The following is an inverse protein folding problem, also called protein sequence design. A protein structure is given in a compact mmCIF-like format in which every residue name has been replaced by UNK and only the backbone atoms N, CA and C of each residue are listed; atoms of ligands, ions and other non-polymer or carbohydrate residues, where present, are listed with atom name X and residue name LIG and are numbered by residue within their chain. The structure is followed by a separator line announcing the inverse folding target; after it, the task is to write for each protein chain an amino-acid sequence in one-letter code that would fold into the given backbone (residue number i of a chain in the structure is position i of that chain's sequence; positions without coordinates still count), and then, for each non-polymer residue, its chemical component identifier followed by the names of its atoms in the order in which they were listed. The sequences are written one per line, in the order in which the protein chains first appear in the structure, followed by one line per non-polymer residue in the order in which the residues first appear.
data_IF_279231338875
#
_entry.id   IF_279231338875
#
_cell.length_a   1.000
_cell.length_b   1.000
_cell.length_c   1.000
_cell.angle_alpha   90.00
_cell.angle_beta   90.00
_cell.angle_gamma   90.00
#
_symmetry.space_group_name_H-M   'P 1'
#
loop_
_entity.id
_entity.type
_entity.pdbx_description
1 polymer ?
#
# COMPACT_ATOMS: atom_id res chain seq x y z
N UNK A 1 -6.21 9.95 4.41
CA UNK A 1 -5.54 9.72 2.86
C UNK A 1 -3.72 9.53 3.33
N UNK A 2 -3.60 9.65 4.13
CA UNK A 2 -2.13 9.66 4.60
C UNK A 2 -1.90 8.60 5.38
N UNK A 3 -2.32 7.48 5.33
CA UNK A 3 -1.74 6.19 5.48
C UNK A 3 -1.51 5.70 3.83
N UNK A 4 -0.55 6.97 3.26
CA UNK A 4 -0.84 6.07 1.83
C UNK A 4 -1.79 5.35 1.15
N UNK A 5 -3.13 5.45 1.67
CA UNK A 5 -4.49 5.12 1.31
C UNK A 5 -4.34 4.80 -0.41
N UNK A 6 -4.76 3.61 -0.19
CA UNK A 6 -4.96 3.35 -2.02
C UNK A 6 -6.42 3.05 -1.85
N UNK A 7 -6.99 2.49 -3.08
CA UNK A 7 -8.25 1.74 -3.86
C UNK A 7 -8.64 0.23 -3.07
N UNK A 8 -7.53 0.10 -3.99
CA UNK A 8 -7.74 -1.67 -3.46
C UNK A 8 -5.88 -1.81 -4.27
N UNK A 9 -5.34 -2.78 -4.03
CA UNK A 9 -4.08 -3.19 -4.31
C UNK A 9 -4.37 -4.88 -4.54
N UNK A 10 -3.53 -5.00 -5.80
CA UNK A 10 -3.85 -6.95 -6.24
C UNK A 10 -4.73 -7.12 -6.28
N UNK A 11 -6.18 -6.42 -6.97
CA UNK A 11 -7.22 -6.52 -7.27
C UNK A 11 -7.37 -6.49 -9.02
N UNK A 12 -8.40 -7.28 -9.52
CA UNK A 12 -8.63 -7.31 -10.78
C UNK A 12 -8.76 -6.49 -11.35
N UNK A 13 -10.04 -5.55 -10.48
CA UNK A 13 -11.03 -5.10 -11.01
C UNK A 13 -11.49 -3.64 -9.87
N UNK A 14 -11.39 -2.30 -10.22
CA UNK A 14 -11.61 -1.87 -8.69
C UNK A 14 -13.62 -1.34 -8.72
N UNK A 15 -13.84 -1.19 -7.52
CA UNK A 15 -15.39 -1.07 -7.14
C UNK A 15 -15.72 -0.04 -8.04
N UNK A 16 -15.17 1.46 -8.09
CA UNK A 16 -15.13 2.74 -8.82
C UNK A 16 -15.00 2.94 -10.50
N UNK A 17 -14.36 1.37 -11.11
CA UNK A 17 -13.91 1.25 -12.20
C UNK A 17 -15.10 1.76 -13.48
N UNK A 18 -14.95 2.58 -14.45
CA UNK A 18 -15.75 2.53 -15.34
C UNK A 18 -15.74 1.34 -16.56
N UNK A 19 -16.80 0.56 -16.93
CA UNK A 19 -17.00 -0.29 -18.09
C UNK A 19 -15.79 0.15 -19.37
N UNK A 20 -14.94 -0.84 -19.91
CA UNK A 20 -14.25 -0.79 -21.38
C UNK A 20 -13.21 0.19 -21.05
N UNK A 21 -12.52 0.51 -19.92
CA UNK A 21 -11.36 0.94 -19.57
C UNK A 21 -10.17 -0.29 -19.45
N UNK A 22 -9.25 0.14 -19.17
CA UNK A 22 -8.06 -0.78 -18.70
C UNK A 22 -7.92 -1.00 -17.35
N UNK A 23 -6.78 -1.37 -16.49
CA UNK A 23 -6.19 -1.73 -15.70
C UNK A 23 -5.59 -0.61 -15.34
N UNK A 24 -6.25 -0.15 -14.24
CA UNK A 24 -5.44 1.23 -12.90
C UNK A 24 -5.01 0.30 -11.50
N UNK A 25 -5.54 -1.10 -10.87
CA UNK A 25 -5.11 -1.19 -10.33
C UNK A 25 -3.45 -1.32 -9.72
N UNK A 26 -3.00 -1.11 -8.87
CA UNK A 26 -2.19 -1.39 -8.25
C UNK A 26 -1.85 -2.89 -8.04
N UNK A 27 -0.57 -3.34 -9.08
CA UNK A 27 -0.21 -4.75 -8.79
C UNK A 27 1.24 -4.90 -8.38
N UNK A 28 1.46 -5.75 -6.99
CA UNK A 28 2.88 -5.75 -6.19
C UNK A 28 3.58 -7.20 -6.82
N UNK A 29 4.33 -7.08 -6.77
CA UNK A 29 5.36 -8.17 -6.79
C UNK A 29 5.02 -9.26 -5.40
N UNK A 30 5.55 -10.36 -5.49
CA UNK A 30 5.06 -11.66 -4.39
C UNK A 30 6.81 -11.22 -3.86
N UNK A 31 6.94 -10.66 -3.26
CA UNK A 31 8.18 -10.27 -2.88
C UNK A 31 7.74 -10.48 -0.99
N UNK A 32 9.45 -11.07 -0.15
CA UNK A 32 8.88 -11.10 0.94
C UNK A 32 8.73 -9.91 1.97
N UNK A 33 8.88 -8.81 1.59
CA UNK A 33 8.03 -7.47 2.08
C UNK A 33 6.97 -7.37 1.94
N UNK A 34 6.68 -7.62 0.69
CA UNK A 34 4.95 -7.16 0.44
C UNK A 34 3.94 -8.57 1.25
N UNK A 35 4.57 -10.26 0.90
CA UNK A 35 4.23 -10.60 1.71
C UNK A 35 4.92 -11.37 2.89
N UNK A 36 5.53 -11.00 4.19
CA UNK A 36 6.30 -11.73 5.14
C UNK A 36 5.92 -12.89 5.53
N UNK A 37 6.87 -13.55 6.34
CA UNK A 37 6.39 -15.17 6.62
C UNK A 37 5.75 -15.39 7.75
N UNK A 38 5.90 -13.65 8.83
CA UNK A 38 4.26 -13.85 9.80
C UNK A 38 3.72 -12.02 9.63
N UNK A 39 2.61 -12.74 9.30
CA UNK A 39 1.31 -11.26 8.80
C UNK A 39 0.81 -11.01 10.38
N UNK A 40 0.64 -10.09 10.73
CA UNK A 40 0.18 -9.54 11.97
C UNK A 40 -1.12 -9.51 11.64
N UNK A 41 -2.04 -9.80 12.43
CA UNK A 41 -3.38 -9.25 12.21
C UNK A 41 -4.07 -8.45 11.66
N UNK A 42 -4.48 -8.02 10.70
CA UNK A 42 -4.99 -6.78 10.01
C UNK A 42 -6.32 -7.03 9.48
N UNK A 43 -6.88 -5.50 9.61
CA UNK A 43 -8.49 -5.41 9.04
C UNK A 43 -8.46 -5.70 7.47
N UNK A 44 -7.55 -6.10 7.06
CA UNK A 44 -7.52 -6.59 5.42
C UNK A 44 -8.87 -8.06 5.36
N UNK A 45 -9.14 -8.21 4.14
CA UNK A 45 -10.02 -9.25 3.65
C UNK A 45 -8.97 -10.42 2.78
N UNK A 46 -7.65 -10.17 2.52
CA UNK A 46 -6.70 -10.94 1.81
C UNK A 46 -5.92 -11.33 2.85
N UNK A 47 -6.19 -10.86 4.57
CA UNK A 47 -4.72 -11.11 5.12
C UNK A 47 -3.28 -10.69 4.55
N UNK A 48 -3.59 -9.73 3.69
CA UNK A 48 -2.42 -9.18 3.52
C UNK A 48 -1.87 -7.49 4.05
N UNK A 49 -0.30 -7.18 4.11
CA UNK A 49 -0.40 -5.61 4.76
C UNK A 49 -0.76 -5.00 3.27
N UNK A 50 -0.10 -5.11 2.20
CA UNK A 50 -0.13 -4.24 1.08
C UNK A 50 -1.87 -4.04 0.77
N UNK A 51 -2.84 -4.64 1.51
CA UNK A 51 -4.34 -4.17 1.30
C UNK A 51 -4.51 -3.08 1.40
N UNK A 52 -5.14 -2.10 0.40
CA UNK A 52 -5.56 -1.28 0.32
C UNK A 52 -4.13 -0.13 0.47
N UNK A 53 -2.93 -0.08 0.04
CA UNK A 53 -1.88 0.31 0.12
C UNK A 53 -0.92 0.48 -0.73
N UNK A 54 0.07 1.21 -0.72
CA UNK A 54 1.35 0.73 -1.96
C UNK A 54 2.09 -0.54 -1.41
N UNK A 55 2.83 -0.77 -2.34
CA UNK A 55 3.99 -2.51 -2.26
C UNK A 55 4.74 -1.85 -1.17
N UNK A 56 4.75 -2.71 0.01
CA UNK A 56 5.91 -2.39 0.65
C UNK A 56 7.27 -2.70 0.68
N UNK A 57 7.88 -3.31 -0.21
CA UNK A 57 8.74 -3.57 -1.02
C UNK A 57 9.48 -2.22 -1.50
N UNK A 58 8.37 -1.31 -1.99
CA UNK A 58 8.98 0.12 -2.71
C UNK A 58 10.19 0.76 -1.53
N UNK A 59 10.88 1.23 -2.67
CA UNK A 59 11.99 2.24 -2.06
C UNK A 59 11.34 3.68 -1.26
N UNK A 60 11.26 4.06 0.39
CA UNK A 60 11.50 5.73 0.19
C UNK A 60 12.75 5.87 0.71
N UNK A 61 13.55 7.29 0.63
CA UNK A 61 14.78 7.41 0.42
C UNK A 61 15.77 6.34 0.67
N UNK A 62 16.33 6.35 2.14
CA UNK A 62 17.15 4.96 1.84
C UNK A 62 16.65 3.72 2.49
N UNK A 63 14.90 3.22 2.75
CA UNK A 63 14.29 2.72 3.63
C UNK A 63 13.38 2.31 2.53
N UNK A 64 12.65 0.57 2.89
CA UNK A 64 11.51 0.46 2.92
C UNK A 64 10.51 0.73 3.28
N UNK A 65 9.18 0.94 2.14
CA UNK A 65 8.07 1.10 2.97
C UNK A 65 7.73 0.27 3.93
N UNK A 66 8.02 -1.12 4.08
CA UNK A 66 7.96 -1.95 4.51
C UNK A 66 8.32 -1.33 6.21
N UNK A 67 9.18 -0.80 6.31
CA UNK A 67 10.27 -0.30 7.34
C UNK A 67 8.95 0.90 7.92
N UNK A 68 8.94 1.61 6.89
CA UNK A 68 8.45 3.08 7.69
C UNK A 68 7.15 3.29 7.13
N UNK A 69 6.50 2.54 6.45
CA UNK A 69 5.47 2.18 6.58
C UNK A 69 3.93 3.63 7.34
N UNK A 70 3.87 2.87 8.87
CA UNK A 70 3.23 3.50 9.89
C UNK A 70 3.65 5.04 10.27
N UNK A 71 5.12 5.43 9.94
CA UNK A 71 5.69 6.17 9.87
C UNK A 71 5.33 7.81 9.08
N UNK A 72 4.54 7.32 7.66
CA UNK A 72 4.24 7.82 6.14
C UNK A 72 3.50 9.59 6.88
N UNK A 73 2.42 9.27 7.08
CA UNK A 73 1.03 10.43 7.82
C UNK A 73 2.07 11.24 8.97
N UNK A 74 2.80 10.78 9.65
CA UNK A 74 3.93 11.68 10.57
C UNK A 74 4.82 12.36 9.68
N UNK A 75 5.47 11.70 8.80
CA UNK A 75 6.83 12.63 8.35
C UNK A 75 6.15 13.52 7.06
N UNK A 76 4.77 13.20 6.68
CA UNK A 76 4.09 14.06 5.99
C UNK A 76 3.28 15.35 6.88
N UNK A 77 3.71 15.71 7.95
CA UNK A 77 2.72 16.23 9.11
C UNK A 77 3.81 17.52 9.18
N UNK A 78 5.46 17.50 9.27
CA UNK A 78 5.96 19.00 9.86
C UNK A 78 6.10 19.77 7.82
N UNK A 79 6.61 18.83 6.96
CA UNK A 79 6.49 19.82 5.64
C UNK A 79 4.87 20.54 5.22
N UNK A 80 3.50 20.30 5.93
CA UNK A 80 2.81 20.61 5.56
C UNK A 80 2.25 21.52 6.79
N UNK A 81 3.20 21.51 7.60
CA UNK A 81 2.78 23.03 8.56
C UNK A 81 3.78 24.25 8.62
N UNK A 82 4.41 24.20 7.21
CA UNK A 82 5.34 25.06 6.74
C UNK A 82 5.17 25.49 5.75
#
# INVERSE_FOLDING_TARGET
MNELANFETNDEQLWNWPEGRQPWSLSCSNTIWDNPPCITTTASSTHTMVDKTLCLAASEAAYRLYDVYSLYSWAQSEPTLR
#
